data_IF_336526768405
#
_entry.id   IF_336526768405
#
_cell.length_a   1.000
_cell.length_b   1.000
_cell.length_c   1.000
_cell.angle_alpha   90.00
_cell.angle_beta   90.00
_cell.angle_gamma   90.00
#
_symmetry.space_group_name_H-M   'P 1'
#
loop_
_entity.id
_entity.type
_entity.pdbx_description
1 polymer ?
#
# COMPACT_ATOMS: atom_id res chain seq x y z
N UNK A 1 -27.20 6.10 -3.27
CA UNK A 1 -25.44 5.69 -3.67
C UNK A 1 -25.71 4.69 -5.06
N UNK A 2 -24.54 4.50 -5.56
CA UNK A 2 -24.11 3.67 -7.10
C UNK A 2 -23.84 2.43 -6.75
N UNK A 3 -24.46 1.86 -7.60
CA UNK A 3 -25.12 0.22 -7.36
C UNK A 3 -23.85 -0.54 -7.90
N UNK A 4 -22.68 -0.46 -7.85
CA UNK A 4 -21.69 -0.85 -8.12
C UNK A 4 -21.06 -1.76 -7.17
N UNK A 5 -21.32 -1.36 -5.79
CA UNK A 5 -20.56 -2.71 -4.93
C UNK A 5 -21.22 -2.36 -3.57
N UNK A 6 -20.97 -3.44 -2.95
CA UNK A 6 -21.97 -3.35 -1.40
C UNK A 6 -21.40 -2.65 -0.51
N UNK A 7 -21.79 -1.85 0.36
CA UNK A 7 -20.87 -1.11 1.44
C UNK A 7 -21.43 -1.77 2.54
N UNK A 8 -19.87 -2.02 3.40
CA UNK A 8 -20.35 -2.80 4.85
C UNK A 8 -19.98 -1.74 5.92
N UNK A 9 -20.70 -2.30 6.92
CA UNK A 9 -20.69 -1.15 8.29
C UNK A 9 -19.42 -0.91 8.59
N UNK A 10 -18.51 -1.75 8.60
CA UNK A 10 -17.22 -0.49 8.74
C UNK A 10 -16.88 0.48 7.72
N UNK A 11 -17.10 0.45 6.74
CA UNK A 11 -16.83 1.29 5.69
C UNK A 11 -17.84 2.42 5.18
N UNK A 12 -19.18 1.90 5.80
CA UNK A 12 -20.24 3.02 5.96
C UNK A 12 -19.90 4.23 7.48
N UNK A 13 -18.77 3.59 8.03
CA UNK A 13 -18.93 4.61 9.53
C UNK A 13 -17.73 5.47 9.03
N UNK A 14 -16.97 5.17 7.87
CA UNK A 14 -15.47 5.95 7.45
C UNK A 14 -15.91 6.89 7.64
N UNK A 15 -14.69 7.85 8.51
CA UNK A 15 -14.67 9.48 8.30
C UNK A 15 -13.31 9.91 7.67
N UNK A 16 -13.23 9.74 6.06
CA UNK A 16 -12.34 10.42 5.38
C UNK A 16 -11.31 11.61 6.26
N UNK A 17 -12.15 12.64 6.75
CA UNK A 17 -12.04 14.08 7.37
C UNK A 17 -11.13 13.74 8.21
N UNK A 18 -11.38 13.00 9.52
CA UNK A 18 -11.01 12.70 10.43
C UNK A 18 -9.41 11.55 10.07
N UNK A 19 -9.59 10.94 9.52
CA UNK A 19 -8.39 10.25 9.05
C UNK A 19 -7.45 11.31 8.25
N UNK A 20 -7.79 12.09 6.98
CA UNK A 20 -7.10 13.23 6.70
C UNK A 20 -6.74 13.98 7.78
N UNK A 21 -6.79 14.79 8.87
CA UNK A 21 -6.47 15.78 9.78
C UNK A 21 -5.84 14.98 10.42
N UNK A 22 -5.89 13.09 10.86
CA UNK A 22 -4.81 12.76 11.71
C UNK A 22 -3.68 13.06 11.13
N UNK A 23 -3.64 12.36 9.69
CA UNK A 23 -2.32 12.52 8.53
C UNK A 23 -1.81 13.49 8.12
N UNK A 24 -2.11 14.86 8.26
CA UNK A 24 -2.01 16.20 8.18
C UNK A 24 -1.30 16.22 9.85
N UNK A 25 -1.73 16.56 10.87
CA UNK A 25 -1.12 16.56 12.25
C UNK A 25 -0.35 15.42 12.56
N UNK A 26 0.26 14.51 11.95
CA UNK A 26 1.37 13.74 12.14
C UNK A 26 2.04 13.15 10.80
N UNK A 27 2.32 14.15 9.79
CA UNK A 27 2.72 14.44 8.21
C UNK A 27 4.09 13.94 8.93
N UNK A 28 4.49 14.20 10.25
CA UNK A 28 6.18 13.71 10.10
C UNK A 28 6.17 12.67 10.68
N UNK A 29 5.51 11.76 11.17
CA UNK A 29 5.80 10.25 11.32
C UNK A 29 6.14 9.57 10.11
N UNK A 30 5.48 10.08 8.74
CA UNK A 30 6.61 9.56 7.59
C UNK A 30 8.04 9.34 7.52
N UNK A 31 8.53 10.73 8.29
CA UNK A 31 9.93 10.85 7.76
C UNK A 31 10.81 9.95 9.02
N UNK A 32 10.03 9.71 9.94
CA UNK A 32 10.56 8.81 11.22
C UNK A 32 10.18 7.21 10.92
N UNK A 33 9.04 6.82 9.78
CA UNK A 33 9.81 5.74 9.90
C UNK A 33 10.61 5.05 9.10
N UNK A 34 10.80 6.40 8.21
CA UNK A 34 11.94 6.17 6.69
C UNK A 34 13.28 6.38 7.32
N UNK A 35 13.41 6.68 8.84
CA UNK A 35 14.70 7.10 9.69
C UNK A 35 15.04 5.63 10.32
N UNK A 36 13.82 4.77 10.96
CA UNK A 36 13.81 3.85 11.28
C UNK A 36 13.93 2.63 10.55
N UNK A 37 13.42 2.75 9.31
CA UNK A 37 13.45 1.82 7.89
C UNK A 37 15.19 2.07 7.55
N UNK A 38 15.73 2.85 7.62
CA UNK A 38 17.12 3.29 7.08
C UNK A 38 17.91 2.54 7.88
N UNK A 39 17.58 2.93 9.03
CA UNK A 39 18.48 2.37 10.28
C UNK A 39 18.45 0.39 10.66
N UNK A 40 17.44 -0.09 9.88
CA UNK A 40 17.22 -1.55 10.10
C UNK A 40 18.12 -2.11 9.26
N UNK A 41 18.02 -1.23 8.08
CA UNK A 41 18.32 -1.65 6.66
C UNK A 41 19.95 -2.03 6.98
N UNK A 42 20.59 -0.60 7.46
CA UNK A 42 21.93 -0.73 7.40
C UNK A 42 22.47 -1.52 8.44
N UNK A 43 22.12 -1.33 9.44
CA UNK A 43 22.22 -2.05 10.99
C UNK A 43 22.00 -3.56 10.56
N UNK A 44 20.77 -3.88 9.98
CA UNK A 44 20.42 -5.09 9.94
C UNK A 44 21.40 -6.09 8.88
N UNK A 45 21.87 -5.18 8.02
CA UNK A 45 23.09 -5.40 7.06
C UNK A 45 24.52 -6.23 7.49
N UNK A 46 24.78 -4.52 8.71
CA UNK A 46 25.96 -5.32 9.26
C UNK A 46 26.08 -6.25 10.12
N UNK A 47 25.15 -6.18 10.79
CA UNK A 47 24.72 -7.28 11.84
C UNK A 47 24.92 -8.74 11.25
N UNK A 48 24.24 -9.00 10.20
CA UNK A 48 24.20 -9.96 9.41
C UNK A 48 25.45 -10.32 8.72
N UNK A 49 26.29 -9.82 8.77
CA UNK A 49 27.65 -9.87 8.13
C UNK A 49 27.97 -10.91 8.93
N UNK A 50 28.49 -11.50 10.37
CA UNK A 50 28.96 -12.53 11.10
C UNK A 50 27.32 -13.25 11.51
N UNK A 51 26.50 -13.66 11.14
CA UNK A 51 25.52 -14.29 11.03
C UNK A 51 25.00 -15.24 10.26
N UNK A 52 24.53 -16.55 9.86
CA UNK A 52 23.93 -16.90 8.96
C UNK A 52 23.13 -16.91 9.03
N UNK A 53 22.63 -17.08 7.31
CA UNK A 53 21.47 -16.56 7.20
C UNK A 53 19.98 -17.18 7.56
N UNK A 54 18.56 -16.73 7.66
CA UNK A 54 17.67 -17.04 8.13
C UNK A 54 17.29 -17.53 7.24
N UNK A 55 15.96 -18.90 7.39
CA UNK A 55 15.53 -19.91 6.89
C UNK A 55 14.42 -19.28 7.60
N UNK A 56 13.56 -18.30 6.50
CA UNK A 56 12.39 -17.77 6.88
C UNK A 56 10.85 -17.95 6.09
N UNK A 57 10.84 -19.39 5.43
CA UNK A 57 10.30 -19.26 4.19
C UNK A 57 8.84 -19.89 4.97
N UNK A 58 8.56 -20.29 5.57
CA UNK A 58 7.08 -20.35 6.36
C UNK A 58 6.41 -19.03 6.52
N UNK A 59 7.26 -18.41 7.35
CA UNK A 59 6.67 -16.18 7.72
C UNK A 59 6.39 -15.63 6.24
N UNK A 60 7.47 -15.83 5.59
CA UNK A 60 7.76 -15.22 4.26
C UNK A 60 6.12 -15.81 3.19
N UNK A 61 6.08 -17.18 2.74
CA UNK A 61 4.61 -17.74 2.42
C UNK A 61 3.63 -16.52 3.13
N UNK A 62 3.28 -16.92 4.92
CA UNK A 62 2.08 -16.26 4.97
C UNK A 62 2.26 -14.91 4.88
N UNK A 63 3.51 -14.07 4.99
CA UNK A 63 3.54 -12.90 4.56
C UNK A 63 2.96 -12.28 3.28
N UNK A 64 3.62 -12.95 2.01
CA UNK A 64 3.22 -13.08 0.97
C UNK A 64 1.68 -12.66 0.39
N UNK A 65 1.21 -13.90 1.18
CA UNK A 65 -0.06 -14.45 1.08
C UNK A 65 -1.12 -13.24 1.65
N UNK A 66 -0.91 -12.81 3.00
CA UNK A 66 -1.42 -11.51 3.76
C UNK A 66 -1.09 -10.61 2.45
N UNK A 67 -0.70 -10.21 2.42
CA UNK A 67 -0.06 -8.91 1.14
C UNK A 67 -0.89 -9.26 -0.12
N UNK A 68 -1.06 -10.56 -0.48
CA UNK A 68 -1.86 -10.80 -1.65
C UNK A 68 -3.25 -10.55 -1.50
N UNK A 69 -3.89 -10.99 -0.42
CA UNK A 69 -5.40 -11.36 -0.40
C UNK A 69 -5.73 -9.66 0.08
N UNK A 70 -4.70 -8.87 0.99
CA UNK A 70 -5.26 -7.28 0.92
C UNK A 70 -5.15 -6.79 -0.38
N UNK A 71 -3.78 -6.94 -1.16
CA UNK A 71 -4.15 -6.28 -2.43
C UNK A 71 -5.25 -6.89 -3.10
N UNK A 72 -5.55 -7.98 -3.07
CA UNK A 72 -6.86 -8.65 -3.94
C UNK A 72 -8.45 -7.92 -3.66
N UNK A 73 -8.83 -7.48 -2.23
CA UNK A 73 -9.70 -7.13 -1.61
C UNK A 73 -9.57 -5.74 -1.85
N UNK A 74 -8.35 -5.10 -2.27
CA UNK A 74 -8.50 -3.56 -2.25
C UNK A 74 -8.86 -3.30 -3.55
N UNK A 75 -8.11 -3.95 -4.47
CA UNK A 75 -8.47 -3.89 -6.08
C UNK A 75 -10.11 -4.47 -6.56
N UNK A 76 -10.60 -5.28 -5.62
CA UNK A 76 -12.40 -5.69 -5.87
C UNK A 76 -13.23 -4.44 -5.65
N UNK A 77 -12.65 -3.73 -4.46
CA UNK A 77 -13.41 -2.75 -3.89
C UNK A 77 -13.27 -1.44 -5.09
N UNK A 78 -11.48 -1.37 -5.10
CA UNK A 78 -11.69 0.08 -5.75
C UNK A 78 -11.77 -0.02 -7.32
N UNK A 79 -11.64 -0.91 -7.74
CA UNK A 79 -11.80 -1.39 -9.42
C UNK A 79 -12.98 -0.68 -9.98
N UNK A 80 -14.32 -1.86 -9.21
CA UNK A 80 -15.56 -1.02 -9.73
C UNK A 80 -15.84 0.32 -9.60
N UNK A 81 -15.70 1.43 -9.01
CA UNK A 81 -15.94 2.51 -8.84
C UNK A 81 -14.89 3.30 -9.89
N UNK A 82 -13.86 2.67 -9.70
CA UNK A 82 -12.74 3.09 -10.74
C UNK A 82 -13.22 3.13 -12.62
N UNK A 83 -13.71 2.14 -12.78
CA UNK A 83 -14.46 1.66 -14.30
C UNK A 83 -16.18 2.53 -14.19
N UNK A 84 -16.55 2.82 -13.23
CA UNK A 84 -17.32 3.79 -12.96
C UNK A 84 -17.92 5.31 -13.53
N UNK A 85 -16.58 5.83 -12.31
CA UNK A 85 -16.30 6.57 -12.61
C UNK A 85 -15.53 7.10 -14.43
N UNK A 86 -14.89 6.29 -14.90
CA UNK A 86 -14.91 6.27 -16.48
C UNK A 86 -15.91 6.20 -17.60
N UNK A 87 -16.58 5.36 -16.88
CA UNK A 87 -17.66 5.16 -18.09
C UNK A 87 -18.69 6.26 -17.99
N UNK A 88 -18.94 6.56 -16.69
CA UNK A 88 -20.13 7.74 -17.09
C UNK A 88 -19.64 9.30 -16.58
N UNK A 89 -18.40 9.50 -16.17
CA UNK A 89 -17.79 10.81 -16.41
C UNK A 89 -16.54 10.80 -16.80
N UNK A 90 -16.50 10.29 -17.43
CA UNK A 90 -14.96 10.37 -18.65
C UNK A 90 -13.42 10.57 -17.73
N UNK A 91 -12.91 10.30 -18.56
CA UNK A 91 -10.96 11.04 -18.24
C UNK A 91 -10.66 11.84 -17.41
N UNK A 92 -11.40 13.38 -17.43
CA UNK A 92 -11.11 14.14 -17.20
C UNK A 92 -11.88 13.84 -15.66
N UNK A 93 -12.69 14.07 -15.37
CA UNK A 93 -13.52 13.38 -13.72
C UNK A 93 -12.73 12.27 -12.93
N UNK A 94 -12.12 11.50 -13.78
CA UNK A 94 -11.19 10.47 -13.24
C UNK A 94 -9.74 11.03 -12.60
N UNK A 95 -9.30 11.70 -13.03
CA UNK A 95 -7.90 12.30 -13.06
C UNK A 95 -7.98 13.84 -12.23
N UNK A 96 -9.05 14.37 -12.47
CA UNK A 96 -9.13 15.81 -11.95
C UNK A 96 -9.98 15.99 -10.73
N UNK A 97 -10.63 14.68 -10.25
CA UNK A 97 -11.99 15.13 -9.17
C UNK A 97 -11.76 14.12 -8.61
N UNK A 98 -11.49 14.08 -6.66
CA UNK A 98 -11.25 13.08 -5.72
C UNK A 98 -12.22 12.72 -5.25
N UNK A 99 -13.34 12.18 -5.81
CA UNK A 99 -14.67 12.11 -5.84
C UNK A 99 -14.71 10.72 -5.44
N UNK A 100 -13.38 9.68 -5.26
CA UNK A 100 -13.15 8.57 -4.71
C UNK A 100 -12.78 8.93 -3.44
N UNK A 101 -12.64 9.51 -2.91
CA UNK A 101 -12.55 9.97 -1.34
C UNK A 101 -13.61 10.80 -0.84
N UNK A 102 -13.97 11.95 -1.70
CA UNK A 102 -15.03 12.67 -0.79
C UNK A 102 -16.38 11.94 -1.09
N UNK A 103 -16.65 11.43 -1.99
CA UNK A 103 -18.23 10.78 -2.51
C UNK A 103 -18.68 9.26 -1.88
N UNK A 104 -17.59 8.21 -2.75
CA UNK A 104 -17.47 6.82 -1.87
C UNK A 104 -16.77 6.80 -0.63
N UNK A 105 -17.77 6.16 0.46
CA UNK A 105 -16.70 5.91 1.27
C UNK A 105 -15.99 5.04 1.57
N UNK A 106 -16.59 3.45 0.67
CA UNK A 106 -16.01 2.22 0.16
C UNK A 106 -14.42 2.80 0.01
N UNK A 107 -14.44 3.22 -1.26
CA UNK A 107 -13.23 3.83 -2.23
C UNK A 107 -12.54 4.58 -1.42
N UNK A 108 -12.88 5.46 -0.50
CA UNK A 108 -12.26 6.34 0.71
C UNK A 108 -11.21 5.50 1.74
N UNK A 109 -12.52 4.46 1.91
CA UNK A 109 -11.91 3.59 3.30
C UNK A 109 -10.65 2.77 2.64
N UNK A 110 -10.49 1.93 1.26
CA UNK A 110 -9.30 0.99 0.79
C UNK A 110 -8.29 2.09 0.37
N UNK A 111 -8.47 3.25 0.13
CA UNK A 111 -7.61 4.76 -0.13
C UNK A 111 -6.93 4.90 0.93
N UNK A 112 -7.48 4.87 2.08
CA UNK A 112 -6.49 4.91 3.56
C UNK A 112 -6.09 3.80 3.99
N UNK A 113 -6.08 2.82 3.81
CA UNK A 113 -5.51 1.55 3.94
C UNK A 113 -4.22 1.16 3.01
N UNK A 114 -4.38 1.51 1.24
CA UNK A 114 -3.25 1.69 0.80
C UNK A 114 -2.16 2.42 1.00
N UNK A 115 -2.51 3.42 1.77
CA UNK A 115 -1.36 4.47 2.30
C UNK A 115 -0.93 4.27 3.23
N UNK A 116 -1.76 3.17 4.27
CA UNK A 116 -1.30 2.61 5.75
C UNK A 116 -0.62 1.31 5.09
N UNK A 117 -0.80 0.55 4.17
CA UNK A 117 0.12 -0.86 3.56
C UNK A 117 1.01 -0.12 3.31
N UNK A 118 1.72 0.54 3.07
CA UNK A 118 3.15 0.86 2.67
C UNK A 118 4.17 0.66 4.17
N UNK A 119 3.38 0.83 5.14
CA UNK A 119 4.51 0.66 6.50
C UNK A 119 4.61 -1.06 6.45
N UNK A 120 3.71 -1.93 6.37
CA UNK A 120 3.79 -3.24 6.35
C UNK A 120 4.91 -3.85 4.99
N UNK A 121 4.78 -3.14 4.06
CA UNK A 121 5.43 -3.30 2.79
C UNK A 121 6.82 -3.50 3.09
N UNK A 122 7.47 -2.22 4.00
CA UNK A 122 8.91 -2.24 4.41
C UNK A 122 9.49 -3.79 5.21
N UNK A 123 8.81 -4.29 5.21
CA UNK A 123 8.94 -5.46 6.26
C UNK A 123 9.47 -6.40 5.09
N UNK A 124 9.25 -6.32 3.80
CA UNK A 124 9.61 -7.04 2.42
C UNK A 124 11.31 -6.97 2.52
N UNK A 125 11.34 -5.53 2.68
CA UNK A 125 13.15 -5.10 2.69
C UNK A 125 13.87 -5.84 3.60
N UNK A 126 12.94 -6.40 4.80
CA UNK A 126 13.36 -6.43 6.46
C UNK A 126 14.24 -8.16 5.68
N UNK A 127 12.84 -8.84 5.18
CA UNK A 127 13.17 -10.13 4.49
C UNK A 127 14.33 -10.41 4.17
N UNK A 128 14.63 -9.63 3.24
CA UNK A 128 15.74 -10.37 2.16
C UNK A 128 16.61 -9.75 2.87
N UNK A 129 16.95 -8.48 4.18
CA UNK A 129 18.45 -8.40 4.96
C UNK A 129 18.57 -9.52 5.55
N UNK A 130 17.59 -9.83 6.59
CA UNK A 130 17.36 -11.79 7.26
C UNK A 130 17.97 -12.59 6.16
N UNK A 131 17.76 -12.66 5.14
CA UNK A 131 17.92 -13.78 4.26
C UNK A 131 19.15 -13.58 3.31
N UNK A 132 20.11 -12.52 3.64
CA UNK A 132 21.24 -12.22 3.22
C UNK A 132 21.20 -12.06 1.37
N UNK A 133 19.95 -11.95 1.06
CA UNK A 133 19.75 -11.86 -0.33
C UNK A 133 20.44 -10.19 -1.27
N UNK A 134 20.83 -9.73 -1.89
CA UNK A 134 21.70 -9.21 -2.39
C UNK A 134 20.22 -7.54 -2.68
N UNK A 135 20.21 -6.92 -1.57
CA UNK A 135 19.65 -5.74 -1.65
C UNK A 135 19.59 -4.59 -2.24
N UNK A 136 18.85 -4.54 -3.78
CA UNK A 136 19.42 -3.51 -4.53
C UNK A 136 18.61 -2.16 -4.42
N UNK A 137 19.58 -0.93 -5.07
CA UNK A 137 19.18 0.27 -4.50
C UNK A 137 17.51 0.87 -5.10
N UNK A 138 16.91 0.13 -6.19
CA UNK A 138 15.23 0.49 -6.57
C UNK A 138 14.63 -0.13 -5.54
N UNK A 139 14.59 -1.09 -4.82
CA UNK A 139 14.02 -1.67 -4.68
C UNK A 139 13.69 -0.59 -3.02
N UNK A 140 14.99 -0.53 -2.04
CA UNK A 140 14.80 0.21 -0.54
C UNK A 140 13.92 2.15 -1.03
N UNK A 141 14.50 2.24 -2.43
CA UNK A 141 14.48 3.68 -2.88
C UNK A 141 12.62 3.84 -2.69
N UNK A 142 12.69 2.91 -3.91
CA UNK A 142 10.94 2.83 -4.23
C UNK A 142 9.81 2.71 -2.45
N UNK A 143 10.19 1.76 -2.02
CA UNK A 143 9.72 1.65 -0.92
C UNK A 143 9.66 2.74 -0.04
N UNK A 144 10.76 3.71 0.17
CA UNK A 144 10.90 5.06 0.79
C UNK A 144 9.87 5.87 0.32
N UNK A 145 10.00 6.00 -1.33
CA UNK A 145 9.59 7.17 -1.98
C UNK A 145 8.16 6.81 -1.88
N UNK A 146 7.63 5.64 -2.23
CA UNK A 146 5.62 5.55 -2.26
C UNK A 146 5.49 5.89 -1.02
N UNK A 147 6.09 5.56 0.00
CA UNK A 147 5.58 5.67 1.51
C UNK A 147 5.10 7.39 1.86
N UNK A 148 6.32 7.57 1.74
CA UNK A 148 6.27 9.17 1.54
C UNK A 148 5.13 10.07 0.49
N UNK A 149 5.65 9.60 -0.62
CA UNK A 149 4.54 9.87 -1.42
C UNK A 149 2.54 9.47 -1.56
N UNK A 150 2.86 8.31 -1.11
CA UNK A 150 1.24 8.25 -0.71
C UNK A 150 0.78 8.81 0.85
N UNK A 151 1.45 8.98 1.98
CA UNK A 151 1.16 9.81 2.93
C UNK A 151 0.96 10.69 2.64
N UNK A 152 1.55 11.89 1.60
CA UNK A 152 1.32 13.36 1.03
C UNK A 152 0.17 13.32 0.12
N UNK A 153 0.05 12.94 -0.78
CA UNK A 153 -0.84 12.44 -1.92
C UNK A 153 -2.50 12.27 -1.12
N UNK A 154 -2.23 11.79 0.08
CA UNK A 154 -3.27 11.26 0.53
C UNK A 154 -4.24 12.81 1.82
N UNK A 155 -3.19 13.30 2.49
CA UNK A 155 -3.26 14.60 3.00
C UNK A 155 -4.15 16.11 2.24
N UNK A 156 -3.70 15.91 0.61
CA UNK A 156 -4.25 16.89 -0.04
C UNK A 156 -5.14 16.16 -0.83
N UNK A 157 -5.79 15.01 -0.81
CA UNK A 157 -6.60 14.59 -2.01
C UNK A 157 -6.23 14.58 -2.96
N UNK A 158 -5.21 14.28 -3.60
CA UNK A 158 -4.81 14.31 -5.37
C UNK A 158 -5.55 13.22 -5.94
N UNK A 159 -6.35 13.83 -6.83
CA UNK A 159 -7.42 12.91 -7.40
C UNK A 159 -6.53 12.18 -8.47
N UNK A 160 -5.24 12.32 -9.08
CA UNK A 160 -4.67 11.39 -9.59
C UNK A 160 -4.41 10.30 -9.00
N UNK A 161 -3.98 10.38 -7.40
CA UNK A 161 -3.77 8.91 -7.23
C UNK A 161 -4.82 7.86 -7.18
N UNK A 162 -6.22 8.21 -7.31
CA UNK A 162 -6.64 7.01 -7.98
C UNK A 162 -6.43 6.24 -9.01
N UNK A 163 -6.11 6.54 -10.20
CA UNK A 163 -5.15 5.35 -11.03
C UNK A 163 -4.08 4.94 -10.57
N UNK A 164 -3.03 5.80 -9.53
CA UNK A 164 -2.08 5.33 -9.40
C UNK A 164 -2.28 3.85 -8.37
N UNK A 165 -3.68 4.10 -7.46
CA UNK A 165 -4.23 3.32 -6.01
C UNK A 165 -4.29 1.79 -6.69
N UNK A 166 -5.62 2.33 -7.89
CA UNK A 166 -6.12 1.04 -8.37
C UNK A 166 -5.20 0.07 -9.14
N UNK A 167 -4.19 1.07 -9.90
CA UNK A 167 -2.94 -0.12 -10.59
C UNK A 167 -2.22 -0.73 -9.65
N UNK A 168 -1.81 -0.20 -8.52
CA UNK A 168 -0.84 -0.73 -7.65
C UNK A 168 -1.50 -2.04 -6.60
N UNK A 169 -2.90 -2.19 -6.46
CA UNK A 169 -3.56 -3.03 -5.82
C UNK A 169 -3.34 -4.09 -7.00
N UNK A 170 -3.92 -4.23 -8.03
CA UNK A 170 -3.67 -4.94 -8.90
C UNK A 170 -2.79 -5.43 -9.43
N UNK A 171 -1.85 -4.77 -9.17
CA UNK A 171 0.22 -5.54 -9.90
C UNK A 171 -0.12 -6.09 -8.19
N UNK A 172 0.26 -5.53 -7.45
CA UNK A 172 0.64 -6.22 -5.81
C UNK A 172 -0.24 -7.67 -5.54
N UNK A 173 -1.50 -7.46 -6.28
CA UNK A 173 -2.48 -8.66 -5.72
C UNK A 173 -1.57 -10.00 -7.13
N UNK A 174 -1.33 -9.50 -8.09
CA UNK A 174 -0.35 -10.56 -8.54
C UNK A 174 0.83 -11.03 -8.56
N UNK A 175 1.62 -9.96 -7.92
CA UNK A 175 2.96 -10.04 -7.23
C UNK A 175 3.19 -10.34 -6.08
N UNK A 176 2.43 -10.02 -5.14
CA UNK A 176 2.48 -11.01 -3.60
C UNK A 176 2.17 -12.63 -3.68
N UNK A 177 1.06 -13.00 -5.16
CA UNK A 177 0.49 -14.31 -5.43
C UNK A 177 1.71 -15.33 -5.96
N UNK A 178 2.44 -14.26 -6.63
CA UNK A 178 3.82 -15.32 -7.57
C UNK A 178 4.89 -15.61 -6.65
N UNK A 179 5.04 -14.23 -5.34
CA UNK A 179 5.92 -14.73 -4.65
C UNK A 179 5.79 -15.46 -3.31
N UNK A 180 4.26 -15.54 -3.06
CA UNK A 180 3.76 -17.22 -2.34
C UNK A 180 3.69 -18.20 -2.83
N UNK A 181 3.44 -18.37 -4.20
CA UNK A 181 3.85 -19.18 -4.60
C UNK A 181 5.41 -19.90 -4.78
N UNK A 182 5.92 -18.98 -5.28
CA UNK A 182 7.39 -19.42 -5.38
C UNK A 182 8.07 -19.81 -4.07
N UNK A 183 7.59 -19.06 -2.95
CA UNK A 183 7.78 -19.44 -1.59
C UNK A 183 7.27 -20.72 -0.93
N UNK A 184 6.31 -21.32 -1.71
CA UNK A 184 6.06 -22.61 -1.45
C UNK A 184 6.42 -23.87 -2.13
N UNK A 185 7.59 -23.26 -3.12
CA UNK A 185 8.32 -24.25 -4.25
C UNK A 185 9.69 -24.56 -3.37
#
# INVERSE_FOLDING_TARGET
MPNYSYMFNFESDFKHQSTRTWMQDNWTLGFYYVGIYMVLIFGGQYLMQNRPKFELRGILVLWNTLLATFSLMGACRTVPEFIHTLTHHGLYHSVCVPSFIEQDKVSGFWTWMFVLSKLPELGDTIFIVLRKQPLIFLHWYHHITVLLYSWFSYTEYTASARWFIVMNYCVHSVMYSYYALRAMR
#
